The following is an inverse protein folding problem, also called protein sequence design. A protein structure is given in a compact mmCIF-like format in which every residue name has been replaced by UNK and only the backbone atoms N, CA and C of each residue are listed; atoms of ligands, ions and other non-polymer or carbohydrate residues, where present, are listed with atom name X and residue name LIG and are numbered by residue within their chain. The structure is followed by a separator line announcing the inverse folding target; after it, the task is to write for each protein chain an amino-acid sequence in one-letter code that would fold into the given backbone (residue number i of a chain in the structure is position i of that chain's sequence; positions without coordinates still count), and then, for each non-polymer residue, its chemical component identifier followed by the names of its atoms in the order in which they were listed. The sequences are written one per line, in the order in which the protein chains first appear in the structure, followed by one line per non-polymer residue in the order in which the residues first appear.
data_IF_524593428124
#
_entry.id   IF_524593428124
#
_cell.length_a   1.000
_cell.length_b   1.000
_cell.length_c   1.000
_cell.angle_alpha   90.00
_cell.angle_beta   90.00
_cell.angle_gamma   90.00
#
_symmetry.space_group_name_H-M   'P 1'
#
loop_
_entity.id
_entity.type
_entity.pdbx_description
1 polymer ?
#
# COMPACT_ATOMS: atom_id res chain seq x y z
N UNK A 1 -64.30 -23.64 25.82
CA UNK A 1 -64.41 -24.94 26.20
C UNK A 1 -63.34 -25.52 24.75
N UNK A 2 -62.26 -26.13 25.12
CA UNK A 2 -61.89 -27.67 25.69
C UNK A 2 -61.74 -28.55 24.33
N UNK A 3 -61.09 -28.98 24.06
CA UNK A 3 -60.86 -30.26 23.26
C UNK A 3 -59.38 -30.05 22.46
N UNK A 4 -58.78 -31.46 23.16
CA UNK A 4 -57.39 -31.56 23.03
C UNK A 4 -57.15 -33.06 22.62
N UNK A 5 -55.75 -33.05 21.67
CA UNK A 5 -54.77 -34.31 21.55
C UNK A 5 -55.71 -34.96 20.51
N UNK A 6 -54.79 -36.03 19.79
CA UNK A 6 -52.91 -36.28 20.00
C UNK A 6 -53.02 -36.93 18.48
N UNK A 7 -51.69 -36.96 17.49
CA UNK A 7 -50.88 -38.07 17.65
C UNK A 7 -49.42 -37.81 16.96
N UNK A 8 -48.74 -38.40 18.03
CA UNK A 8 -46.87 -37.62 17.98
C UNK A 8 -46.80 -38.19 17.35
N UNK A 9 -45.36 -38.05 16.56
CA UNK A 9 -43.84 -38.97 15.82
C UNK A 9 -42.94 -38.14 16.09
N UNK A 10 -42.12 -37.40 17.38
CA UNK A 10 -40.77 -38.28 17.91
C UNK A 10 -40.14 -37.59 17.29
N UNK A 11 -38.93 -36.37 17.41
CA UNK A 11 -38.11 -36.45 17.89
C UNK A 11 -37.32 -35.63 16.37
N UNK A 12 -36.45 -34.70 16.45
CA UNK A 12 -35.61 -33.42 17.19
C UNK A 12 -34.42 -33.26 16.00
N UNK A 13 -34.66 -31.41 16.27
CA UNK A 13 -33.82 -30.80 16.36
C UNK A 13 -32.51 -30.82 14.58
N UNK A 14 -32.51 -29.76 13.99
CA UNK A 14 -31.53 -28.79 13.99
C UNK A 14 -32.04 -27.86 12.74
N UNK A 15 -32.20 -26.65 13.43
CA UNK A 15 -32.66 -25.58 13.22
C UNK A 15 -31.89 -25.12 11.75
N UNK A 16 -32.99 -24.95 10.29
CA UNK A 16 -33.12 -24.07 9.46
C UNK A 16 -33.03 -22.90 9.91
N UNK A 17 -32.08 -22.19 10.15
CA UNK A 17 -31.86 -20.87 9.90
C UNK A 17 -30.24 -20.59 8.57
N UNK A 18 -30.20 -21.01 8.05
CA UNK A 18 -29.03 -20.40 6.90
C UNK A 18 -29.16 -19.33 6.39
N UNK A 19 -28.97 -18.47 7.52
CA UNK A 19 -29.60 -16.86 7.38
C UNK A 19 -28.40 -16.18 5.93
N UNK A 20 -29.38 -15.52 5.14
CA UNK A 20 -28.93 -14.73 4.19
C UNK A 20 -27.95 -13.51 4.66
N UNK A 21 -26.82 -14.08 4.94
CA UNK A 21 -26.25 -12.74 6.08
C UNK A 21 -24.27 -12.72 6.01
N UNK A 22 -24.06 -14.11 4.91
CA UNK A 22 -22.05 -14.41 4.89
C UNK A 22 -21.62 -14.46 3.89
N UNK A 23 -22.53 -12.53 3.04
CA UNK A 23 -21.42 -12.66 2.06
C UNK A 23 -21.23 -11.14 2.93
N UNK A 24 -20.51 -10.92 3.77
CA UNK A 24 -19.55 -10.23 4.38
C UNK A 24 -18.16 -10.38 3.13
N UNK A 25 -18.15 -9.13 2.15
CA UNK A 25 -17.08 -8.94 1.43
C UNK A 25 -15.69 -8.90 2.81
N UNK A 26 -15.54 -9.87 2.77
CA UNK A 26 -13.71 -9.37 3.81
C UNK A 26 -13.20 -8.97 2.42
N UNK A 27 -13.15 -7.77 2.95
CA UNK A 27 -11.74 -6.79 2.18
C UNK A 27 -10.65 -7.90 2.43
N UNK A 28 -9.88 -8.85 1.42
CA UNK A 28 -8.95 -9.48 1.28
C UNK A 28 -7.94 -8.21 1.45
N UNK A 29 -7.57 -8.42 3.15
CA UNK A 29 -6.31 -7.97 4.22
C UNK A 29 -5.22 -8.20 3.40
N UNK A 30 -4.63 -8.05 2.49
CA UNK A 30 -3.53 -8.55 1.53
C UNK A 30 -2.47 -8.46 2.43
N UNK A 31 -2.06 -9.53 2.70
CA UNK A 31 -0.88 -9.36 3.43
C UNK A 31 0.39 -9.19 3.08
N UNK A 32 0.70 -7.87 3.72
CA UNK A 32 2.32 -7.46 3.06
C UNK A 32 2.98 -8.23 4.29
N UNK A 33 3.94 -8.42 2.85
CA UNK A 33 5.22 -9.35 3.49
C UNK A 33 6.85 -8.14 3.54
N UNK A 34 7.47 -7.82 4.61
CA UNK A 34 8.33 -7.04 4.89
C UNK A 34 9.83 -7.76 4.90
N UNK A 35 10.95 -7.24 3.72
CA UNK A 35 12.23 -8.05 3.62
C UNK A 35 12.96 -7.40 5.41
N UNK A 36 13.15 -8.00 5.98
CA UNK A 36 14.19 -8.07 7.20
C UNK A 36 15.38 -7.49 6.75
N UNK A 37 16.37 -7.18 5.54
CA UNK A 37 17.14 -6.47 5.32
C UNK A 37 17.37 -5.33 5.00
N UNK A 38 16.14 -4.72 3.98
CA UNK A 38 16.42 -3.88 3.32
C UNK A 38 14.87 -3.31 3.42
N UNK A 39 13.71 -3.82 4.19
CA UNK A 39 12.52 -3.39 3.98
C UNK A 39 11.99 -2.92 2.70
N UNK A 40 12.07 -3.60 1.63
CA UNK A 40 11.17 -3.47 0.62
C UNK A 40 9.89 -4.19 1.18
N UNK A 41 8.78 -3.52 0.47
CA UNK A 41 7.40 -4.30 1.00
C UNK A 41 6.91 -4.71 -0.27
N UNK A 42 6.35 -6.28 -0.08
CA UNK A 42 5.25 -6.64 -1.10
C UNK A 42 4.18 -7.01 -0.94
N UNK A 43 3.70 -7.08 -1.59
CA UNK A 43 1.72 -7.28 -1.43
C UNK A 43 1.37 -8.27 -2.04
N UNK A 44 0.78 -9.40 -1.23
CA UNK A 44 0.38 -10.66 -1.61
C UNK A 44 1.18 -11.74 -1.14
N UNK A 45 2.29 -11.98 -1.67
CA UNK A 45 3.28 -12.81 -1.40
C UNK A 45 4.89 -12.71 -1.39
N UNK A 46 5.56 -13.02 -0.52
CA UNK A 46 7.11 -13.27 -0.80
C UNK A 46 7.69 -13.80 -1.75
N UNK A 47 8.76 -13.04 -2.35
CA UNK A 47 9.21 -13.88 -3.58
C UNK A 47 10.16 -14.65 -2.99
N UNK A 48 10.64 -15.24 -4.12
CA UNK A 48 12.36 -16.27 -3.70
C UNK A 48 13.58 -15.45 -3.16
N UNK A 49 13.45 -14.36 -4.22
CA UNK A 49 14.87 -13.27 -3.88
C UNK A 49 13.86 -12.09 -3.98
N UNK A 50 14.42 -11.51 -2.39
CA UNK A 50 14.12 -9.63 -2.63
C UNK A 50 14.71 -9.15 -3.94
N UNK A 51 13.72 -8.31 -4.99
CA UNK A 51 14.31 -7.85 -5.84
C UNK A 51 14.99 -6.16 -5.78
N UNK A 52 15.24 -6.33 -4.41
CA UNK A 52 15.69 -5.11 -3.88
C UNK A 52 17.12 -4.75 -3.28
N UNK A 53 17.56 -6.57 -2.46
CA UNK A 53 19.05 -6.57 -2.02
C UNK A 53 18.77 -7.81 -2.19
N UNK A 54 18.35 -8.68 -2.97
CA UNK A 54 18.49 -9.86 -3.40
C UNK A 54 18.26 -11.33 -2.12
N UNK A 55 18.04 -10.80 -1.20
CA UNK A 55 17.47 -11.59 0.06
C UNK A 55 16.88 -13.01 0.05
N UNK A 56 17.13 -14.32 0.96
CA UNK A 56 16.20 -14.68 0.02
C UNK A 56 14.99 -14.91 0.86
N UNK A 57 13.97 -15.52 0.60
CA UNK A 57 12.67 -15.93 1.02
C UNK A 57 12.34 -15.53 2.83
N UNK A 58 13.61 -16.61 3.42
CA UNK A 58 13.28 -16.51 5.11
C UNK A 58 13.22 -15.28 5.33
N UNK A 59 13.98 -14.22 4.81
CA UNK A 59 14.39 -12.74 5.29
C UNK A 59 12.88 -11.85 5.46
N UNK A 60 11.65 -12.40 4.70
CA UNK A 60 10.36 -11.88 4.88
C UNK A 60 9.65 -12.35 6.14
N UNK A 61 9.00 -10.78 6.64
CA UNK A 61 8.07 -11.50 7.35
C UNK A 61 6.52 -10.42 7.13
N UNK A 62 5.54 -11.20 7.61
CA UNK A 62 4.48 -10.73 7.39
C UNK A 62 4.12 -9.65 8.44
N UNK A 63 3.79 -8.30 7.82
CA UNK A 63 3.31 -7.28 8.93
C UNK A 63 2.15 -6.56 7.62
N UNK A 64 1.29 -6.54 9.04
CA UNK A 64 -0.12 -5.97 8.13
C UNK A 64 -0.45 -4.50 8.69
N UNK A 65 1.05 -3.89 9.50
CA UNK A 65 1.20 -2.84 9.94
C UNK A 65 2.22 -1.90 9.08
N UNK A 66 2.44 -2.43 7.88
CA UNK A 66 4.26 -2.03 7.31
C UNK A 66 4.00 -0.78 6.56
N UNK A 67 2.61 -0.39 6.49
CA UNK A 67 2.45 0.59 5.75
C UNK A 67 1.57 1.67 6.31
N UNK A 68 1.60 2.57 6.59
CA UNK A 68 0.80 3.53 7.69
C UNK A 68 0.15 4.40 6.17
N UNK A 69 -0.66 4.59 6.92
CA UNK A 69 -2.40 5.95 6.09
C UNK A 69 -2.87 6.82 6.23
N UNK A 70 -2.93 7.49 6.75
CA UNK A 70 -3.74 9.10 7.61
C UNK A 70 -5.49 8.42 7.74
N UNK A 71 -5.22 9.01 9.22
CA UNK A 71 -6.25 8.63 10.25
C UNK A 71 -7.59 9.39 9.10
N UNK A 72 -7.64 10.43 9.11
CA UNK A 72 -8.75 10.95 8.19
C UNK A 72 -8.23 11.80 6.88
N UNK A 73 -8.13 11.25 5.49
CA UNK A 73 -7.33 11.53 3.98
C UNK A 73 -7.97 13.11 3.80
N UNK A 74 -8.98 13.83 4.69
CA UNK A 74 -9.81 14.99 4.13
C UNK A 74 -9.32 15.76 5.06
N UNK A 75 -8.12 15.73 6.29
CA UNK A 75 -7.62 16.50 7.19
C UNK A 75 -6.43 15.94 7.99
N UNK A 76 -5.79 16.22 7.45
CA UNK A 76 -4.62 15.21 7.77
C UNK A 76 -3.84 16.62 8.22
N UNK A 77 -2.90 15.66 9.76
CA UNK A 77 -2.78 16.10 10.98
C UNK A 77 -1.16 16.52 10.32
N UNK A 78 -0.15 16.93 10.81
CA UNK A 78 1.39 17.79 10.73
C UNK A 78 1.53 16.74 9.79
N UNK A 79 2.21 15.60 10.68
CA UNK A 79 2.90 14.77 10.59
C UNK A 79 2.60 13.62 9.24
N UNK A 80 0.82 13.62 8.87
CA UNK A 80 0.79 12.81 7.89
C UNK A 80 1.07 13.79 6.61
N UNK A 81 0.86 15.28 6.71
CA UNK A 81 0.94 16.09 5.85
C UNK A 81 2.70 16.09 5.13
N UNK A 82 3.81 15.67 6.15
CA UNK A 82 4.99 15.43 5.81
C UNK A 82 5.54 14.17 5.21
N UNK A 83 4.47 13.09 5.53
CA UNK A 83 4.91 12.03 5.20
C UNK A 83 3.85 11.20 3.65
N UNK A 84 2.97 11.85 3.81
CA UNK A 84 1.97 10.93 2.93
C UNK A 84 2.71 11.60 1.23
N UNK A 85 3.37 10.53 0.41
CA UNK A 85 2.90 10.91 -1.03
C UNK A 85 2.11 11.37 -1.63
N UNK A 86 2.15 12.93 -2.30
CA UNK A 86 1.29 13.65 -3.06
C UNK A 86 1.81 13.26 -4.91
N UNK A 87 0.95 12.66 -5.26
CA UNK A 87 1.16 12.29 -7.00
C UNK A 87 0.53 13.45 -7.53
N UNK A 88 0.79 13.31 -8.71
CA UNK A 88 0.70 14.24 -9.97
C UNK A 88 0.78 13.21 -11.20
N UNK A 89 0.19 13.23 -11.96
CA UNK A 89 0.13 12.50 -13.30
C UNK A 89 -0.20 13.17 -14.39
N UNK A 90 1.01 13.20 -15.25
CA UNK A 90 0.81 13.97 -16.87
C UNK A 90 1.07 12.95 -17.75
N UNK A 91 0.04 12.81 -18.35
CA UNK A 91 0.10 12.26 -20.01
C UNK A 91 1.06 13.08 -20.99
N UNK A 92 1.13 14.13 -20.88
CA UNK A 92 1.99 15.10 -21.44
C UNK A 92 3.65 14.69 -20.93
N UNK A 93 4.41 13.97 -21.51
CA UNK A 93 5.39 12.94 -21.11
C UNK A 93 6.54 14.52 -21.69
N UNK A 94 7.08 15.12 -21.29
CA UNK A 94 8.23 16.11 -21.61
C UNK A 94 9.32 15.05 -22.69
N UNK A 95 10.04 14.12 -21.83
CA UNK A 95 11.22 13.75 -22.06
C UNK A 95 11.43 12.60 -23.57
N UNK A 96 10.44 11.48 -22.97
CA UNK A 96 10.39 10.59 -24.14
C UNK A 96 9.18 10.14 -24.94
N UNK A 97 8.85 11.17 -25.31
CA UNK A 97 7.69 11.56 -26.41
C UNK A 97 6.24 10.48 -25.89
N UNK A 98 5.59 9.92 -27.34
CA UNK A 98 5.20 9.65 -26.95
C UNK A 98 4.46 8.07 -26.59
N UNK A 99 3.13 7.78 -26.05
CA UNK A 99 3.45 6.59 -25.40
C UNK A 99 4.18 6.50 -23.62
N UNK A 100 4.71 7.87 -23.36
CA UNK A 100 5.30 8.20 -22.12
C UNK A 100 4.24 8.77 -21.35
N UNK A 101 4.13 8.18 -19.85
CA UNK A 101 3.21 9.10 -18.55
C UNK A 101 4.80 9.81 -17.64
N UNK A 102 4.09 11.06 -17.04
CA UNK A 102 5.32 11.57 -16.14
C UNK A 102 4.41 11.27 -15.05
N UNK A 103 5.32 10.60 -14.04
CA UNK A 103 4.72 10.98 -12.41
C UNK A 103 5.26 11.77 -11.69
N UNK A 104 4.86 13.12 -11.10
CA UNK A 104 5.68 14.03 -10.00
C UNK A 104 5.32 13.52 -8.99
N UNK A 105 5.98 12.64 -7.86
CA UNK A 105 5.82 12.25 -6.59
C UNK A 105 6.53 13.20 -5.69
N UNK A 106 6.27 14.02 -4.47
CA UNK A 106 6.72 15.22 -3.68
C UNK A 106 6.02 14.43 -2.37
N UNK A 107 6.92 13.83 -1.81
CA UNK A 107 6.89 13.37 -0.31
C UNK A 107 6.09 14.78 0.69
N UNK A 108 5.43 14.45 0.95
CA UNK A 108 4.28 15.63 1.76
C UNK A 108 3.21 17.01 1.14
N UNK A 109 2.68 17.27 1.23
CA UNK A 109 2.02 18.43 0.81
C UNK A 109 2.79 19.30 1.53
N UNK A 110 3.18 19.12 3.31
CA UNK A 110 4.42 19.96 3.39
C UNK A 110 5.93 18.95 3.10
N UNK A 111 6.83 19.65 2.35
CA UNK A 111 7.92 18.90 2.08
C UNK A 111 8.29 18.61 3.60
N UNK A 112 8.81 17.26 3.21
CA UNK A 112 9.29 16.32 4.15
C UNK A 112 10.87 16.95 4.23
N UNK A 113 11.59 16.75 5.87
CA UNK A 113 12.96 17.69 5.76
C UNK A 113 13.53 16.14 5.46
N UNK A 114 15.31 16.89 4.55
CA UNK A 114 15.84 15.71 4.09
C UNK A 114 17.94 16.12 4.88
N UNK A 115 17.44 15.93 6.24
CA UNK A 115 18.56 15.81 7.37
C UNK A 115 19.39 14.93 7.44
N UNK A 116 20.90 15.15 7.99
CA UNK A 116 21.27 14.05 7.96
C UNK A 116 20.86 12.86 9.33
N UNK A 117 19.98 13.35 10.34
CA UNK A 117 19.50 12.38 11.29
C UNK A 117 17.88 12.15 10.65
N UNK A 118 16.85 12.69 9.92
CA UNK A 118 15.54 13.00 9.47
C UNK A 118 15.67 13.43 8.01
N UNK A 119 15.42 12.13 7.40
CA UNK A 119 15.32 12.16 5.72
C UNK A 119 14.70 10.56 5.69
N UNK A 120 14.12 10.80 4.21
CA UNK A 120 13.36 10.05 4.00
C UNK A 120 14.38 9.08 3.01
N UNK A 121 14.37 7.56 3.37
CA UNK A 121 15.58 6.65 2.96
C UNK A 121 15.56 6.63 1.55
N UNK A 122 14.27 5.76 0.98
CA UNK A 122 13.77 5.73 -0.23
C UNK A 122 12.41 6.02 -0.18
N UNK A 123 11.60 6.03 -1.80
CA UNK A 123 10.74 5.83 -2.60
C UNK A 123 10.83 4.69 -3.23
N UNK A 124 9.28 3.73 -3.23
CA UNK A 124 9.65 2.56 -4.37
C UNK A 124 8.55 2.68 -4.98
N UNK A 125 8.31 2.34 -6.01
CA UNK A 125 7.73 2.85 -7.00
C UNK A 125 6.60 1.49 -7.57
N UNK A 126 5.56 1.05 -7.57
CA UNK A 126 4.48 0.19 -8.00
C UNK A 126 3.01 0.21 -8.98
N UNK A 127 3.17 -0.39 -10.30
CA UNK A 127 2.19 -0.27 -10.51
C UNK A 127 1.36 -1.53 -10.59
N UNK A 128 -0.08 -1.55 -10.10
CA UNK A 128 -1.05 -2.09 -9.57
C UNK A 128 -0.19 -3.68 -8.73
N UNK A 129 0.47 -3.28 -7.87
CA UNK A 129 1.15 -3.68 -6.68
C UNK A 129 2.45 -4.81 -7.30
N UNK A 130 2.71 -4.65 -8.57
CA UNK A 130 4.02 -4.63 -9.19
C UNK A 130 5.05 -3.94 -9.15
N UNK A 131 6.11 -4.36 -8.58
CA UNK A 131 7.39 -3.45 -7.81
C UNK A 131 8.08 -3.13 -9.19
N UNK A 132 8.45 -1.62 -9.61
CA UNK A 132 8.54 -0.81 -10.54
C UNK A 132 10.02 -0.60 -10.68
N UNK A 133 10.23 0.08 -8.95
CA UNK A 133 11.56 0.54 -8.95
C UNK A 133 11.90 1.06 -7.27
N UNK A 134 12.97 1.24 -6.50
CA UNK A 134 13.22 1.74 -5.97
C UNK A 134 14.70 2.56 -5.78
N UNK A 135 14.14 3.91 -5.37
CA UNK A 135 14.82 4.79 -5.26
C UNK A 135 15.26 5.36 -4.31
N UNK A 136 16.52 5.50 -4.04
CA UNK A 136 17.72 6.02 -2.35
C UNK A 136 17.81 7.01 -2.69
N UNK A 137 17.47 7.86 -1.61
CA UNK A 137 18.07 9.16 -1.12
C UNK A 137 18.94 9.16 -0.37
N UNK A 138 19.48 10.23 -0.84
CA UNK A 138 20.73 10.94 0.21
C UNK A 138 20.86 11.91 0.91
N UNK A 139 20.65 12.11 2.65
CA UNK A 139 20.42 13.31 3.40
C UNK A 139 21.04 14.34 2.57
N UNK A 140 20.11 15.62 2.47
CA UNK A 140 21.33 16.72 2.95
C UNK A 140 21.80 17.23 1.07
N UNK A 141 21.21 16.24 0.36
CA UNK A 141 21.72 16.12 -0.94
C UNK A 141 20.66 16.26 -2.05
N UNK A 142 19.89 15.42 -1.56
CA UNK A 142 18.48 15.54 -2.26
C UNK A 142 16.68 16.13 -1.46
N UNK A 143 16.13 16.58 -2.07
CA UNK A 143 14.56 17.10 -1.67
C UNK A 143 14.17 15.82 -2.03
N UNK A 144 13.30 15.39 -1.21
CA UNK A 144 12.39 13.93 -1.35
C UNK A 144 11.20 14.39 -2.45
N UNK A 145 11.74 14.59 -3.85
CA UNK A 145 11.20 14.34 -4.94
C UNK A 145 11.15 13.72 -6.04
N UNK A 146 10.71 13.25 -6.66
CA UNK A 146 10.68 12.33 -7.68
C UNK A 146 10.02 12.82 -9.15
N UNK A 147 10.53 12.73 -10.34
CA UNK A 147 9.60 12.67 -11.31
C UNK A 147 10.27 11.38 -12.06
N UNK A 148 9.25 10.62 -12.17
CA UNK A 148 9.88 9.76 -13.50
C UNK A 148 8.75 9.38 -14.55
N UNK A 149 9.05 8.74 -16.03
CA UNK A 149 8.72 8.77 -17.19
C UNK A 149 8.48 6.77 -17.32
N UNK A 150 6.84 7.47 -16.96
CA UNK A 150 6.42 6.04 -17.20
C UNK A 150 5.80 5.16 -18.54
N UNK A 151 6.44 3.79 -19.12
CA UNK A 151 5.85 3.40 -20.30
C UNK A 151 4.91 2.24 -19.70
N UNK A 152 3.69 2.86 -19.47
CA UNK A 152 2.36 2.40 -19.37
C UNK A 152 1.19 2.95 -20.31
N UNK A 153 0.04 2.52 -20.06
CA UNK A 153 -1.16 2.88 -20.96
C UNK A 153 -2.08 3.38 -19.77
N UNK A 154 -1.68 2.76 -18.39
CA UNK A 154 -2.88 3.04 -17.23
C UNK A 154 -2.14 2.18 -16.15
N UNK A 155 -2.97 1.89 -15.16
CA UNK A 155 -2.97 1.58 -13.90
C UNK A 155 -2.75 2.04 -12.70
N UNK A 156 -2.61 1.84 -11.83
CA UNK A 156 -2.75 2.21 -10.65
C UNK A 156 -1.61 2.26 -9.55
N UNK A 157 -0.44 3.70 -10.13
CA UNK A 157 1.04 3.72 -9.62
C UNK A 157 0.29 3.95 -8.26
N UNK A 158 1.71 3.41 -7.08
CA UNK A 158 1.68 3.76 -6.02
C UNK A 158 3.17 3.90 -5.64
N UNK A 159 3.48 5.02 -4.74
CA UNK A 159 4.17 5.55 -4.46
C UNK A 159 4.97 5.33 -2.50
N UNK A 160 5.66 4.83 -1.87
CA UNK A 160 6.01 3.93 -1.06
C UNK A 160 7.19 4.41 -0.42
N UNK A 161 7.26 5.59 0.42
CA UNK A 161 8.41 6.32 1.09
C UNK A 161 8.32 5.43 2.33
N UNK A 162 10.06 5.91 2.47
CA UNK A 162 10.51 5.29 3.75
C UNK A 162 11.29 6.30 4.84
N UNK A 163 10.93 6.59 5.56
CA UNK A 163 11.00 8.11 6.84
C UNK A 163 12.26 7.03 7.64
N UNK A 164 13.43 7.32 7.75
CA UNK A 164 14.48 6.89 9.05
C UNK A 164 14.00 6.70 10.22
N UNK A 165 12.72 7.61 10.69
CA UNK A 165 11.93 7.78 12.30
C UNK A 165 10.78 7.55 11.86
N UNK A 166 9.72 7.60 10.64
CA UNK A 166 8.59 7.98 10.95
C UNK A 166 7.96 6.74 10.45
N UNK A 167 8.35 5.74 9.37
CA UNK A 167 8.57 4.14 9.16
C UNK A 167 7.72 4.60 7.86
N UNK A 168 6.75 4.11 7.04
CA UNK A 168 6.65 3.71 5.57
C UNK A 168 5.13 4.37 5.61
N UNK A 169 5.33 5.38 4.69
CA UNK A 169 3.53 5.78 3.98
C UNK A 169 2.98 6.00 2.57
N UNK A 170 2.11 5.54 2.31
CA UNK A 170 1.72 4.97 0.49
C UNK A 170 0.90 5.75 0.45
N UNK A 171 0.76 6.72 -1.02
CA UNK A 171 -0.09 6.98 -1.96
C UNK A 171 -0.51 6.85 -2.73
N UNK A 172 -1.30 6.51 -3.53
CA UNK A 172 -1.69 6.38 -4.73
C UNK A 172 -2.44 7.31 -6.02
N UNK A 173 -2.34 6.64 -7.10
CA UNK A 173 -2.93 7.47 -7.66
C UNK A 173 -3.05 6.85 -9.40
N UNK A 174 -4.08 6.78 -10.11
CA UNK A 174 -4.10 6.44 -11.38
C UNK A 174 -4.02 6.76 -12.47
N UNK A 175 -3.15 6.35 -13.17
CA UNK A 175 -2.47 6.64 -14.04
C UNK A 175 -3.25 6.88 -15.81
#
# INVERSE_FOLDING_TARGET
MSGVNAQAFHYNLCRISCSISYMLIREEKMDNFVCGKCGYVVFGSAPDNCPVCNAPKNFFQPDSNAIKKPADPKNLNELEKKHTPVIKISKQCGLAGAGCTDAHIKIGEILHPMEEKHFITSIDIYIDNVFISRYHLTAERLNPILGIHLKVSGGKLKALESCNLHGRWMAEADI
#
